data_IF_789251160042
#
_entry.id   IF_789251160042
#
_cell.length_a   1.000
_cell.length_b   1.000
_cell.length_c   1.000
_cell.angle_alpha   90.00
_cell.angle_beta   90.00
_cell.angle_gamma   90.00
#
_symmetry.space_group_name_H-M   'P 1'
#
loop_
_entity.id
_entity.type
_entity.pdbx_description
1 polymer ?
#
# COMPACT_ATOMS: atom_id res chain seq x y z
N UNK A 1 -14.78 0.63 -71.57
CA UNK A 1 -13.73 0.86 -70.54
C UNK A 1 -13.60 1.18 -69.44
N UNK A 2 -15.02 0.40 -68.52
CA UNK A 2 -15.81 1.26 -67.24
C UNK A 2 -16.18 0.12 -66.11
N UNK A 3 -15.07 -0.93 -66.16
CA UNK A 3 -15.11 -1.65 -64.74
C UNK A 3 -14.14 -1.33 -63.93
N UNK A 4 -13.48 -0.35 -64.22
CA UNK A 4 -12.06 -0.47 -62.87
C UNK A 4 -12.32 0.16 -61.69
N UNK A 5 -12.90 1.48 -62.15
CA UNK A 5 -13.64 2.54 -61.11
C UNK A 5 -14.28 1.80 -59.92
N UNK A 6 -15.49 0.96 -59.77
CA UNK A 6 -15.68 0.61 -58.10
C UNK A 6 -14.68 -0.18 -57.47
N UNK A 7 -13.92 -1.09 -58.29
CA UNK A 7 -13.12 -2.03 -57.26
C UNK A 7 -11.96 -0.69 -56.68
N UNK A 8 -11.53 0.47 -57.12
CA UNK A 8 -10.83 1.61 -56.18
C UNK A 8 -11.57 2.04 -55.05
N UNK A 9 -12.66 2.28 -55.78
CA UNK A 9 -13.49 3.21 -54.22
C UNK A 9 -13.47 1.99 -53.37
N UNK A 10 -13.75 1.04 -53.25
CA UNK A 10 -13.99 0.44 -52.22
C UNK A 10 -12.94 -0.43 -51.58
N UNK A 11 -11.37 -0.43 -52.49
CA UNK A 11 -10.84 -0.68 -51.33
C UNK A 11 -9.78 0.26 -50.82
N UNK A 12 -10.64 1.79 -51.31
CA UNK A 12 -10.01 2.75 -50.52
C UNK A 12 -11.06 3.13 -49.24
N UNK A 13 -12.09 3.07 -49.65
CA UNK A 13 -13.38 3.23 -48.17
C UNK A 13 -13.39 1.75 -47.38
N UNK A 14 -12.73 0.54 -47.77
CA UNK A 14 -12.20 -0.28 -46.37
C UNK A 14 -10.86 -0.04 -45.76
N UNK A 15 -9.84 0.54 -46.65
CA UNK A 15 -8.87 1.00 -45.83
C UNK A 15 -9.20 2.25 -45.27
N UNK A 16 -9.54 2.98 -45.23
CA UNK A 16 -10.14 4.31 -44.75
C UNK A 16 -10.96 3.59 -43.28
N UNK A 17 -11.66 2.75 -43.32
CA UNK A 17 -12.71 2.32 -42.45
C UNK A 17 -11.28 1.58 -41.14
N UNK A 18 -10.67 0.99 -42.00
CA UNK A 18 -9.55 -0.03 -41.01
C UNK A 18 -8.49 0.95 -40.58
N UNK A 19 -8.14 2.12 -40.71
CA UNK A 19 -7.37 3.00 -40.43
C UNK A 19 -7.93 3.71 -39.12
N UNK A 20 -8.94 3.90 -39.25
CA UNK A 20 -10.05 4.67 -38.37
C UNK A 20 -10.02 3.64 -37.18
N UNK A 21 -10.74 2.59 -37.07
CA UNK A 21 -10.08 1.67 -36.29
C UNK A 21 -8.90 1.30 -35.49
N UNK A 22 -8.04 1.22 -36.70
CA UNK A 22 -6.17 1.40 -36.15
C UNK A 22 -6.10 2.63 -35.24
N UNK A 23 -6.13 3.09 -35.62
CA UNK A 23 -6.20 4.83 -34.64
C UNK A 23 -7.02 4.58 -33.64
N UNK A 24 -8.45 4.28 -33.54
CA UNK A 24 -9.21 4.35 -32.33
C UNK A 24 -8.47 3.51 -31.17
N UNK A 25 -7.90 2.40 -31.54
CA UNK A 25 -7.93 1.20 -30.78
C UNK A 25 -5.82 1.69 -30.41
N UNK A 26 -5.93 2.78 -31.33
CA UNK A 26 -4.20 2.97 -30.50
C UNK A 26 -4.50 3.98 -29.54
N UNK A 27 -5.67 4.98 -29.50
CA UNK A 27 -5.59 6.11 -29.11
C UNK A 27 -5.92 5.58 -27.46
N UNK A 28 -6.99 4.42 -27.66
CA UNK A 28 -6.98 3.35 -26.26
C UNK A 28 -6.27 3.21 -25.54
N UNK A 29 -5.08 2.74 -25.77
CA UNK A 29 -4.09 2.19 -25.73
C UNK A 29 -3.06 3.05 -25.04
N UNK A 30 -2.83 4.55 -25.49
CA UNK A 30 -2.41 5.63 -24.87
C UNK A 30 -3.26 6.43 -23.65
N UNK A 31 -4.68 6.12 -23.72
CA UNK A 31 -5.13 6.43 -22.97
C UNK A 31 -4.79 5.51 -21.58
N UNK A 32 -5.24 4.58 -21.53
CA UNK A 32 -4.76 3.58 -20.45
C UNK A 32 -3.10 3.84 -20.24
N UNK A 33 -2.17 4.20 -21.11
CA UNK A 33 -0.88 4.18 -20.77
C UNK A 33 -0.32 5.23 -19.88
N UNK A 34 -1.48 6.04 -19.86
CA UNK A 34 -0.93 7.80 -19.32
C UNK A 34 -2.37 7.56 -18.01
N UNK A 35 -3.53 6.56 -17.73
CA UNK A 35 -3.95 6.62 -16.91
C UNK A 35 -3.48 6.03 -15.62
N UNK A 36 -2.77 4.96 -15.95
CA UNK A 36 -1.79 4.47 -15.10
C UNK A 36 -0.79 5.06 -14.32
N UNK A 37 0.13 5.48 -14.60
CA UNK A 37 1.03 6.49 -14.17
C UNK A 37 0.89 7.47 -13.13
N UNK A 38 -0.70 8.24 -13.57
CA UNK A 38 -1.14 9.21 -13.22
C UNK A 38 -1.69 8.60 -11.81
N UNK A 39 -2.63 7.38 -11.90
CA UNK A 39 -3.15 6.86 -10.79
C UNK A 39 -2.31 6.41 -9.38
N UNK A 40 -0.91 5.47 -10.15
CA UNK A 40 0.20 5.67 -8.99
C UNK A 40 0.94 6.76 -8.38
N UNK A 41 0.92 8.01 -9.26
CA UNK A 41 1.21 9.24 -8.75
C UNK A 41 0.53 9.58 -7.53
N UNK A 42 -0.95 9.62 -7.97
CA UNK A 42 -2.11 9.76 -6.12
C UNK A 42 -1.68 8.92 -5.26
N UNK A 43 -1.79 7.78 -5.43
CA UNK A 43 -1.37 6.49 -4.45
C UNK A 43 -0.07 7.02 -4.03
N UNK A 44 0.66 7.14 -4.80
CA UNK A 44 2.52 7.35 -3.61
C UNK A 44 2.11 8.63 -2.95
N UNK A 45 1.27 9.52 -3.56
CA UNK A 45 0.84 11.22 -2.94
C UNK A 45 0.00 10.96 -1.43
N UNK A 46 -0.83 9.89 -1.45
CA UNK A 46 -1.72 9.26 -0.59
C UNK A 46 -0.43 8.97 0.59
N UNK A 47 0.32 7.89 0.20
CA UNK A 47 0.82 6.90 1.16
C UNK A 47 1.85 8.11 2.04
N UNK A 48 2.48 8.90 1.09
CA UNK A 48 3.53 9.85 1.64
C UNK A 48 2.60 11.22 2.66
N UNK A 49 1.39 11.14 2.67
CA UNK A 49 0.45 11.81 3.80
C UNK A 49 0.49 10.96 4.94
N UNK A 50 -0.25 9.74 4.48
CA UNK A 50 -0.43 8.67 5.36
C UNK A 50 0.67 8.29 6.50
N UNK A 51 1.77 7.55 5.96
CA UNK A 51 3.21 6.94 6.53
C UNK A 51 3.19 8.10 7.71
N UNK A 52 3.56 9.83 7.51
CA UNK A 52 3.82 10.81 8.96
C UNK A 52 2.85 10.85 9.80
N UNK A 53 1.85 10.27 9.51
CA UNK A 53 0.57 10.32 10.38
C UNK A 53 0.30 9.01 11.44
N UNK A 54 0.19 8.14 10.55
CA UNK A 54 0.84 6.82 11.36
C UNK A 54 2.29 6.37 12.05
N UNK A 55 3.28 7.15 11.79
CA UNK A 55 4.46 7.48 12.84
C UNK A 55 4.11 8.35 13.63
N UNK A 56 3.88 9.55 13.80
CA UNK A 56 3.05 10.29 14.72
C UNK A 56 2.31 9.72 15.81
N UNK A 57 1.22 9.32 15.06
CA UNK A 57 0.50 8.23 16.44
C UNK A 57 0.99 7.48 16.94
N UNK A 58 1.90 6.20 16.16
CA UNK A 58 2.71 5.43 16.91
C UNK A 58 3.60 6.04 17.85
N UNK A 59 4.68 7.20 17.53
CA UNK A 59 5.48 7.35 18.36
C UNK A 59 4.83 8.31 20.12
N UNK A 60 3.28 8.88 19.69
CA UNK A 60 2.34 9.43 20.70
C UNK A 60 2.04 7.87 21.30
N UNK A 61 1.47 7.64 20.70
CA UNK A 61 1.04 5.69 21.50
C UNK A 61 1.99 4.87 22.29
N UNK A 62 3.17 5.63 21.82
CA UNK A 62 4.78 4.62 22.72
C UNK A 62 5.21 5.73 24.04
N UNK A 63 4.80 6.91 23.86
CA UNK A 63 5.08 7.63 24.96
C UNK A 63 4.18 7.71 25.85
N UNK A 64 2.54 7.37 25.90
CA UNK A 64 1.45 7.09 26.81
C UNK A 64 1.88 5.79 27.54
N UNK A 65 2.78 5.09 26.59
CA UNK A 65 2.89 3.41 27.45
C UNK A 65 4.01 3.11 28.63
N UNK A 66 4.92 4.68 28.43
CA UNK A 66 5.96 4.75 29.83
C UNK A 66 5.48 4.43 31.18
N UNK A 67 4.54 3.74 31.43
CA UNK A 67 4.69 3.66 32.76
C UNK A 67 5.74 2.79 33.08
N UNK A 68 5.77 3.49 34.65
CA UNK A 68 7.62 3.27 35.51
C UNK A 68 7.34 1.73 36.18
N UNK A 69 8.21 0.83 35.28
CA UNK A 69 8.30 -0.53 35.35
C UNK A 69 8.08 -1.05 33.76
N UNK A 70 8.29 -0.97 32.78
CA UNK A 70 8.28 -1.48 31.60
C UNK A 70 9.45 -0.84 30.87
N UNK A 71 10.31 -1.51 31.25
CA UNK A 71 11.90 -1.46 29.68
C UNK A 71 11.16 -1.75 28.52
N UNK A 72 10.64 -0.85 28.38
CA UNK A 72 11.35 -1.30 26.26
C UNK A 72 12.56 -0.79 25.86
N UNK A 73 12.55 -1.86 25.04
CA UNK A 73 13.93 -2.03 23.93
C UNK A 73 14.27 -0.95 23.14
N UNK A 74 13.47 -0.05 22.76
CA UNK A 74 14.51 1.45 21.82
C UNK A 74 13.38 2.59 22.50
N UNK A 75 13.91 3.58 22.24
CA UNK A 75 13.89 4.96 22.95
C UNK A 75 12.34 5.42 22.19
N UNK A 76 11.68 6.50 22.41
CA UNK A 76 10.66 6.76 21.57
C UNK A 76 11.04 7.46 20.01
N UNK A 77 12.13 8.06 20.08
CA UNK A 77 12.57 8.64 18.85
C UNK A 77 12.95 7.48 17.77
N UNK A 78 13.26 6.21 18.39
CA UNK A 78 13.67 5.06 17.26
C UNK A 78 12.52 4.41 16.49
N UNK A 79 11.51 4.89 17.16
CA UNK A 79 9.97 4.13 16.56
C UNK A 79 9.63 4.84 15.22
N UNK A 80 10.01 6.31 15.12
CA UNK A 80 10.33 6.48 13.83
C UNK A 80 11.79 6.52 13.18
N UNK A 81 12.91 6.41 13.36
CA UNK A 81 13.90 6.79 12.87
C UNK A 81 14.07 5.22 12.40
N UNK A 82 13.62 4.09 12.88
CA UNK A 82 13.82 2.85 12.02
C UNK A 82 12.92 2.52 11.21
N UNK A 83 12.42 3.49 10.33
CA UNK A 83 11.84 3.32 9.10
C UNK A 83 12.34 3.61 7.95
N UNK A 84 13.39 4.52 8.52
CA UNK A 84 14.11 5.39 7.40
C UNK A 84 15.77 4.39 6.99
N UNK A 85 15.98 3.57 8.36
CA UNK A 85 17.15 2.57 7.86
C UNK A 85 16.70 1.46 7.23
N UNK A 86 17.11 1.41 6.25
CA UNK A 86 16.41 -0.14 5.21
C UNK A 86 16.82 -1.34 5.96
N UNK A 87 17.64 -1.73 6.69
CA UNK A 87 18.12 -3.02 7.34
C UNK A 87 16.98 -3.16 8.46
N UNK A 88 17.24 -1.75 9.26
CA UNK A 88 15.75 -2.27 10.67
C UNK A 88 14.48 -1.86 9.72
N UNK A 89 13.98 -1.70 8.87
CA UNK A 89 12.95 -1.20 8.51
C UNK A 89 11.92 -2.55 8.07
N UNK A 90 13.11 -3.92 7.87
CA UNK A 90 12.68 -5.10 7.29
C UNK A 90 11.83 -5.72 8.88
N UNK A 91 12.02 -5.46 9.66
CA UNK A 91 11.86 -6.20 11.06
C UNK A 91 11.52 -5.31 12.57
N UNK A 92 11.76 -4.15 12.74
CA UNK A 92 12.06 -3.16 13.71
C UNK A 92 10.30 -2.59 13.37
N UNK A 93 9.57 -2.25 12.61
CA UNK A 93 8.46 -1.91 12.67
C UNK A 93 7.32 -2.72 13.56
N UNK A 94 7.52 -3.99 12.70
CA UNK A 94 6.73 -5.21 13.01
C UNK A 94 6.84 -5.24 14.90
N UNK A 95 7.98 -5.52 15.34
CA UNK A 95 8.31 -5.05 16.68
C UNK A 95 7.78 -4.15 17.36
N UNK A 96 8.18 -2.65 16.86
CA UNK A 96 7.67 -1.67 17.66
C UNK A 96 5.98 -2.01 17.86
N UNK A 97 5.05 -2.15 16.96
CA UNK A 97 3.63 -1.99 16.49
C UNK A 97 3.23 -3.56 18.07
N UNK A 98 3.73 -4.38 17.43
CA UNK A 98 3.74 -5.76 18.37
C UNK A 98 3.51 -5.45 19.89
N UNK A 99 4.85 -4.56 20.39
CA UNK A 99 4.81 -4.28 21.56
C UNK A 99 3.76 -3.18 22.39
N UNK A 100 3.95 -2.48 21.32
CA UNK A 100 2.49 -1.59 21.48
C UNK A 100 1.13 -1.63 21.56
N UNK A 101 1.15 -2.90 20.50
CA UNK A 101 -0.08 -3.44 20.96
C UNK A 101 -0.65 -4.72 21.78
N UNK A 102 0.27 -5.10 22.41
CA UNK A 102 0.37 -6.49 23.47
C UNK A 102 0.58 -5.67 24.90
N UNK A 103 0.89 -4.39 24.63
CA UNK A 103 0.84 -3.57 25.93
C UNK A 103 -0.85 -3.19 26.36
N UNK A 104 -1.32 -2.93 25.17
CA UNK A 104 -2.94 -2.40 25.08
C UNK A 104 -4.34 -3.51 25.57
N UNK A 105 -3.70 -4.52 25.52
CA UNK A 105 -4.21 -5.54 25.86
C UNK A 105 -4.07 -6.86 26.93
N UNK A 106 -5.00 -7.59 27.64
CA UNK A 106 -4.76 -8.14 28.63
C UNK A 106 -3.92 -9.39 28.31
N UNK A 107 -3.34 -9.80 29.47
CA UNK A 107 -2.16 -11.33 28.76
C UNK A 107 -2.41 -12.31 27.81
N UNK A 108 -3.85 -12.60 28.31
CA UNK A 108 -4.65 -13.92 27.52
C UNK A 108 -4.59 -13.56 25.65
N UNK A 109 -4.54 -12.53 25.54
CA UNK A 109 -4.82 -11.66 24.12
C UNK A 109 -3.92 -11.02 23.40
N UNK A 110 -2.42 -11.31 23.91
CA UNK A 110 -0.94 -10.96 23.40
C UNK A 110 -0.97 -11.60 22.95
N UNK A 111 -1.05 -12.59 22.38
CA UNK A 111 -0.72 -13.57 21.28
C UNK A 111 -1.62 -13.67 19.95
N UNK A 112 -2.68 -13.35 20.64
CA UNK A 112 -3.78 -13.12 19.14
C UNK A 112 -3.17 -12.01 18.42
N UNK A 113 -3.19 -10.85 19.25
CA UNK A 113 -3.17 -9.47 18.69
C UNK A 113 -1.33 -9.29 17.96
N UNK A 114 -0.56 -10.07 18.34
CA UNK A 114 0.65 -10.20 17.92
C UNK A 114 1.00 -11.35 16.57
N UNK A 115 0.46 -12.05 16.96
CA UNK A 115 0.02 -13.13 15.71
C UNK A 115 -0.90 -12.18 14.30
N UNK A 116 -1.74 -11.13 15.02
CA UNK A 116 -2.41 -10.21 13.75
C UNK A 116 -1.42 -9.03 13.34
N UNK A 117 -0.59 -8.40 13.75
CA UNK A 117 0.56 -7.74 13.50
C UNK A 117 1.28 -8.31 12.85
N UNK A 118 2.24 -9.51 12.91
CA UNK A 118 2.91 -10.44 12.30
C UNK A 118 1.86 -10.88 10.68
N UNK A 119 0.62 -11.05 10.86
CA UNK A 119 -0.13 -10.98 8.99
C UNK A 119 -0.27 -9.75 8.77
N UNK A 120 -0.49 -8.39 9.10
CA UNK A 120 -0.32 -7.29 9.17
C UNK A 120 1.18 -7.02 8.23
N UNK A 121 2.45 -7.24 9.10
CA UNK A 121 3.49 -7.42 8.44
C UNK A 121 4.02 -8.14 7.33
N UNK A 122 4.27 -9.01 7.31
CA UNK A 122 3.70 -10.14 6.41
C UNK A 122 3.09 -10.20 5.14
N UNK A 123 1.81 -9.68 4.82
CA UNK A 123 0.95 -8.98 3.96
C UNK A 123 1.83 -7.67 3.37
N UNK A 124 2.28 -6.89 4.44
CA UNK A 124 3.04 -5.34 3.68
C UNK A 124 4.41 -5.70 2.75
N UNK A 125 5.13 -6.88 3.64
CA UNK A 125 6.44 -7.39 2.82
C UNK A 125 5.84 -8.15 1.80
N UNK A 126 5.13 -8.79 1.70
CA UNK A 126 4.86 -9.02 0.07
C UNK A 126 4.11 -8.62 -1.09
N UNK A 127 3.51 -7.44 -0.84
CA UNK A 127 2.79 -6.78 -1.47
C UNK A 127 4.29 -5.41 -2.03
N UNK A 128 5.00 -5.25 -0.92
CA UNK A 128 6.34 -4.04 -1.67
C UNK A 128 7.33 -5.19 -2.54
N UNK A 129 7.35 -6.51 -2.42
CA UNK A 129 8.45 -7.53 -3.07
C UNK A 129 7.54 -7.35 -4.77
N UNK A 130 6.16 -8.03 -4.38
CA UNK A 130 5.29 -7.95 -5.48
C UNK A 130 5.14 -6.57 -6.07
N UNK A 131 5.41 -5.63 -6.01
CA UNK A 131 4.87 -4.34 -6.42
C UNK A 131 6.53 -3.71 -6.64
N UNK A 132 7.64 -3.82 -6.00
CA UNK A 132 8.93 -4.13 -6.61
C UNK A 132 9.31 -4.66 -7.75
N UNK A 133 8.92 -6.13 -7.82
CA UNK A 133 8.33 -6.84 -8.73
C UNK A 133 8.37 -6.16 -10.57
N UNK A 134 6.63 -5.94 -10.01
CA UNK A 134 5.66 -5.54 -11.44
C UNK A 134 6.44 -4.29 -11.65
N UNK A 135 7.41 -3.24 -10.67
CA UNK A 135 8.06 -2.46 -11.84
C UNK A 135 9.33 -2.70 -12.22
N UNK A 136 10.10 -3.47 -11.76
CA UNK A 136 11.02 -4.02 -12.76
C UNK A 136 10.75 -4.78 -13.72
N UNK A 137 9.30 -5.70 -14.21
CA UNK A 137 9.31 -6.18 -15.11
C UNK A 137 8.45 -5.08 -16.41
N UNK A 138 8.15 -3.70 -15.56
CA UNK A 138 7.42 -2.97 -16.63
C UNK A 138 8.65 -1.68 -17.32
N UNK A 139 9.35 -1.70 -16.29
CA UNK A 139 10.54 -0.76 -16.67
C UNK A 139 11.30 -2.07 -17.60
N UNK A 140 11.79 -3.23 -17.57
CA UNK A 140 12.75 -3.69 -18.47
C UNK A 140 12.35 -4.89 -19.03
N UNK A 141 10.61 -5.05 -19.19
CA UNK A 141 10.60 -6.59 -19.83
C UNK A 141 9.66 -6.25 -20.96
N UNK A 142 10.01 -7.13 -21.63
CA UNK A 142 9.28 -7.00 -23.43
C UNK A 142 8.03 -7.47 -23.48
N UNK A 143 6.72 -8.08 -22.69
CA UNK A 143 5.63 -8.69 -22.39
C UNK A 143 4.93 -7.62 -21.52
N UNK A 144 4.08 -7.36 -22.76
CA UNK A 144 2.85 -6.14 -21.51
C UNK A 144 2.19 -6.42 -20.22
N UNK A 145 1.86 -7.83 -20.29
CA UNK A 145 1.33 -8.67 -19.86
C UNK A 145 1.81 -9.23 -18.40
N UNK A 146 3.11 -9.45 -18.36
CA UNK A 146 3.96 -10.16 -17.70
C UNK A 146 3.66 -9.11 -16.31
N UNK A 147 4.11 -7.53 -15.87
CA UNK A 147 3.68 -7.05 -15.06
C UNK A 147 2.34 -7.40 -14.65
N UNK A 148 1.36 -7.36 -15.02
CA UNK A 148 -0.01 -7.57 -14.59
C UNK A 148 0.07 -8.54 -13.21
N UNK A 149 -0.09 -9.80 -13.00
CA UNK A 149 -0.54 -10.58 -12.39
C UNK A 149 0.81 -10.11 -10.85
N UNK A 150 2.07 -9.91 -11.05
CA UNK A 150 3.06 -9.15 -9.69
C UNK A 150 2.06 -7.75 -9.19
N UNK A 151 1.36 -7.09 -10.18
CA UNK A 151 0.68 -5.84 -9.24
C UNK A 151 -0.38 -6.35 -9.25
N UNK A 152 -1.29 -6.67 -9.21
CA UNK A 152 -2.74 -7.62 -8.44
C UNK A 152 -2.49 -8.29 -7.22
N UNK A 153 -1.12 -9.13 -7.54
CA UNK A 153 -1.04 -9.97 -6.48
C UNK A 153 -0.38 -8.65 -5.06
N UNK A 154 0.37 -7.57 -5.68
CA UNK A 154 0.44 -6.49 -4.51
C UNK A 154 -0.35 -5.85 -4.00
N UNK A 155 -1.43 -5.18 -4.95
CA UNK A 155 -2.69 -4.66 -4.64
C UNK A 155 -3.30 -5.21 -3.95
N UNK A 156 -3.46 -6.85 -3.64
CA UNK A 156 -4.51 -7.68 -3.16
C UNK A 156 -3.86 -7.62 -1.25
N UNK A 157 -2.20 -7.71 -1.19
CA UNK A 157 -1.76 -7.81 -0.29
C UNK A 157 -1.79 -6.60 0.52
N UNK A 158 -0.96 -5.43 0.19
CA UNK A 158 -1.59 -4.05 0.75
C UNK A 158 -3.36 -3.71 1.42
N UNK A 159 -4.20 -4.38 0.37
CA UNK A 159 -5.68 -4.14 0.90
C UNK A 159 -5.55 -5.00 1.89
N UNK A 160 -5.33 -5.92 2.24
CA UNK A 160 -5.10 -7.19 3.72
C UNK A 160 -4.77 -6.43 4.49
N UNK A 161 -3.15 -6.08 4.15
CA UNK A 161 -2.55 -5.49 5.14
C UNK A 161 -2.97 -3.79 5.69
N UNK A 162 -3.64 -3.34 4.46
CA UNK A 162 -4.38 -2.04 5.30
C UNK A 162 -5.94 -2.71 6.02
N UNK A 163 -6.36 -3.35 5.92
CA UNK A 163 -7.56 -4.22 6.95
C UNK A 163 -6.85 -4.76 8.07
N UNK A 164 -5.91 -5.16 8.19
CA UNK A 164 -5.39 -5.84 9.37
C UNK A 164 -4.83 -4.79 10.10
N UNK A 165 -4.11 -3.49 9.52
CA UNK A 165 -3.69 -2.29 10.46
C UNK A 165 -5.51 -1.41 10.86
N UNK A 166 -5.86 -1.31 10.42
CA UNK A 166 -6.88 -0.67 10.63
C UNK A 166 -7.74 -1.21 11.75
N UNK A 167 -7.94 -3.09 11.64
CA UNK A 167 -8.64 -3.57 12.43
C UNK A 167 -7.61 -3.90 14.12
N UNK A 168 -6.34 -3.53 14.08
CA UNK A 168 -5.10 -3.44 15.19
C UNK A 168 -5.57 -1.85 15.80
N UNK A 169 -5.62 -0.74 15.07
CA UNK A 169 -6.06 0.31 15.50
C UNK A 169 -7.59 0.44 16.32
N UNK A 170 -8.33 0.10 15.28
CA UNK A 170 -10.26 -0.16 15.95
C UNK A 170 -9.69 -0.73 17.71
N UNK A 171 -9.15 -2.37 17.36
CA UNK A 171 -8.90 -2.28 18.79
C UNK A 171 -8.28 -1.94 19.54
N UNK A 172 -7.32 -1.32 19.51
CA UNK A 172 -6.36 -0.66 20.45
C UNK A 172 -7.50 0.74 20.77
N UNK A 173 -8.38 1.40 19.94
CA UNK A 173 -8.74 2.47 20.54
C UNK A 173 -10.28 2.13 21.19
N UNK A 174 -10.56 1.21 20.92
CA UNK A 174 -11.50 0.47 21.55
C UNK A 174 -11.23 0.25 23.24
N UNK A 175 -10.49 -0.45 23.60
CA UNK A 175 -9.76 -0.61 24.70
C UNK A 175 -9.22 0.42 25.58
N UNK A 176 -8.99 2.15 25.31
CA UNK A 176 -8.57 2.94 25.96
C UNK A 176 -10.18 4.15 25.78
N UNK A 177 -11.00 3.95 25.63
CA UNK A 177 -11.59 5.44 25.59
C UNK A 177 -10.93 6.08 26.08
N UNK A 178 -10.62 7.56 25.30
CA UNK A 178 -10.42 8.82 26.75
C UNK A 178 -11.12 9.01 27.70
N UNK A 179 -10.26 8.79 28.62
CA UNK A 179 -10.71 8.49 30.19
C UNK A 179 -10.79 9.97 30.36
N UNK A 180 -11.79 10.70 29.89
CA UNK A 180 -12.20 12.30 29.77
C UNK A 180 -12.24 12.33 31.32
N UNK A 181 -11.81 11.32 32.26
CA UNK A 181 -12.43 11.65 34.07
C UNK A 181 -10.73 12.74 34.38
N UNK A 182 -9.57 12.17 33.76
CA UNK A 182 -8.06 12.53 34.16
C UNK A 182 -7.81 13.98 33.99
N UNK A 183 -8.70 15.02 33.00
CA UNK A 183 -8.29 16.33 32.13
C UNK A 183 -9.06 17.12 33.43
N UNK A 184 -10.09 16.71 34.25
CA UNK A 184 -10.58 17.85 35.01
C UNK A 184 -9.79 17.70 36.78
N UNK A 185 -8.64 17.52 36.83
CA UNK A 185 -7.71 17.77 38.07
C UNK A 185 -5.92 18.29 37.73
N UNK A 186 -6.42 19.30 36.34
CA UNK A 186 -5.04 20.40 36.86
C UNK A 186 -5.28 21.92 36.32
#
# INVERSE_FOLDING_TARGET
MDAAIPLRVHVVSTQAGLLSVLLGLQAAVQVVSIAVPVLRFFVALLFLCTVPVLLVWLHRVRLNAEVPGRVHRWGPGWVVGMWFVPVLNLWAPYRAVADIAAAGVPRARREEVTRQVLAWWLSWLVGLVTTAMATRVWLFGHHVWAPLLPAWVGAVFFALASALLIAVVRRLSALHPVDERLVGYS
#
